data_IF_648685320036
#
_entry.id   IF_648685320036
#
_cell.length_a   1.000
_cell.length_b   1.000
_cell.length_c   1.000
_cell.angle_alpha   90.00
_cell.angle_beta   90.00
_cell.angle_gamma   90.00
#
_symmetry.space_group_name_H-M   'P 1'
#
loop_
_entity.id
_entity.type
_entity.pdbx_description
1 polymer ?
#
# COMPACT_ATOMS: atom_id res chain seq x y z
N UNK A 1 -1.73 29.72 -16.11
CA UNK A 1 -1.50 28.09 -15.13
C UNK A 1 -1.61 26.86 -16.53
N UNK A 2 -0.24 26.40 -16.34
CA UNK A 2 -0.70 24.99 -17.16
C UNK A 2 -1.14 24.26 -17.24
N UNK A 3 -2.09 23.96 -17.86
CA UNK A 3 -3.20 22.80 -18.11
C UNK A 3 -2.68 21.55 -17.76
N UNK A 4 -1.43 21.26 -17.42
CA UNK A 4 -1.84 19.64 -16.72
C UNK A 4 -0.95 19.54 -15.19
N UNK A 5 -1.13 21.23 -14.70
CA UNK A 5 -1.01 21.10 -13.28
C UNK A 5 -2.74 21.44 -12.67
N UNK A 6 -3.64 22.09 -13.58
CA UNK A 6 -5.11 22.17 -13.43
C UNK A 6 -5.73 20.59 -13.48
N UNK A 7 -4.81 20.01 -14.34
CA UNK A 7 -5.60 18.75 -14.29
C UNK A 7 -4.87 17.82 -13.03
N UNK A 8 -3.80 17.91 -12.92
CA UNK A 8 -3.03 17.26 -11.58
C UNK A 8 -4.10 16.90 -10.39
N UNK A 9 -4.11 18.87 -9.95
CA UNK A 9 -5.00 19.45 -8.69
C UNK A 9 -6.54 19.02 -8.80
N UNK A 10 -7.28 19.20 -9.83
CA UNK A 10 -8.68 18.43 -10.19
C UNK A 10 -8.68 17.00 -9.89
N UNK A 11 -7.95 16.17 -10.58
CA UNK A 11 -7.66 14.76 -10.14
C UNK A 11 -7.39 14.27 -8.73
N UNK A 12 -6.78 14.95 -7.76
CA UNK A 12 -6.37 14.67 -6.29
C UNK A 12 -7.68 15.28 -5.39
N UNK A 13 -8.35 16.31 -6.20
CA UNK A 13 -9.29 16.72 -5.22
C UNK A 13 -10.29 16.08 -5.46
N UNK A 14 -10.45 15.03 -6.47
CA UNK A 14 -11.52 14.13 -6.94
C UNK A 14 -11.52 12.75 -5.92
N UNK A 15 -10.21 12.64 -5.82
CA UNK A 15 -9.57 11.51 -4.85
C UNK A 15 -9.84 11.56 -3.65
N UNK A 16 -9.13 13.02 -3.29
CA UNK A 16 -9.85 13.12 -1.85
C UNK A 16 -11.40 13.33 -1.39
N UNK A 17 -11.78 13.55 -2.30
CA UNK A 17 -14.20 13.74 -2.06
C UNK A 17 -14.44 12.39 -2.20
N UNK A 18 -13.83 11.29 -2.86
CA UNK A 18 -14.19 9.96 -2.63
C UNK A 18 -13.95 9.33 -1.37
N UNK A 19 -12.49 9.72 -0.49
CA UNK A 19 -12.34 9.73 0.54
C UNK A 19 -13.23 10.33 1.36
N UNK A 20 -13.98 11.31 1.52
CA UNK A 20 -14.06 11.88 2.38
C UNK A 20 -15.80 11.63 2.54
N UNK A 21 -16.52 10.82 1.40
CA UNK A 21 -16.95 10.26 1.07
C UNK A 21 -17.34 8.57 1.38
N UNK A 22 -16.68 8.13 1.09
CA UNK A 22 -16.67 6.57 1.73
C UNK A 22 -16.19 6.76 3.42
N UNK A 23 -15.60 7.37 3.98
CA UNK A 23 -15.91 7.78 5.23
C UNK A 23 -17.01 8.04 6.14
N UNK A 24 -17.98 8.78 4.98
CA UNK A 24 -19.07 9.32 5.47
C UNK A 24 -20.17 8.38 5.40
N UNK A 25 -19.83 7.65 4.23
CA UNK A 25 -20.89 6.67 3.88
C UNK A 25 -20.42 5.01 4.74
N UNK A 26 -19.24 5.06 5.62
CA UNK A 26 -19.07 4.17 6.37
C UNK A 26 -19.57 4.25 7.61
N UNK A 27 -19.33 5.65 8.52
CA UNK A 27 -20.06 5.90 9.65
C UNK A 27 -21.65 6.31 9.69
N UNK A 28 -22.12 6.54 8.23
CA UNK A 28 -23.52 5.99 8.24
C UNK A 28 -24.62 4.78 8.65
N UNK A 29 -23.58 4.00 7.92
CA UNK A 29 -24.05 2.43 7.51
C UNK A 29 -23.70 1.31 9.00
N UNK A 30 -23.46 1.42 10.35
CA UNK A 30 -23.15 1.12 11.30
C UNK A 30 -21.78 -0.13 11.37
N UNK A 31 -21.44 0.00 9.67
CA UNK A 31 -20.27 -0.83 9.96
C UNK A 31 -19.35 -0.03 10.50
N UNK A 32 -19.03 1.19 10.92
CA UNK A 32 -17.89 1.77 11.54
C UNK A 32 -18.11 0.84 13.38
N UNK A 33 -19.58 0.69 13.85
CA UNK A 33 -19.76 0.33 14.51
C UNK A 33 -19.09 -0.96 14.89
N UNK A 34 -19.39 -2.11 13.87
CA UNK A 34 -19.00 -3.02 14.01
C UNK A 34 -17.37 -2.83 13.58
N UNK A 35 -16.81 -2.79 13.20
CA UNK A 35 -14.89 -2.32 12.82
C UNK A 35 -14.70 -1.80 14.39
N UNK A 36 -15.66 -0.79 14.81
CA UNK A 36 -15.08 -0.57 16.27
C UNK A 36 -14.79 -1.58 17.63
N UNK A 37 -15.96 -2.55 17.57
CA UNK A 37 -16.23 -3.56 18.18
C UNK A 37 -15.15 -4.60 17.87
N UNK A 38 -14.75 -5.07 16.72
CA UNK A 38 -13.95 -5.84 16.19
C UNK A 38 -12.93 -6.01 16.38
N UNK A 39 -12.27 -4.63 16.37
CA UNK A 39 -10.72 -4.04 17.17
C UNK A 39 -11.06 -3.91 18.25
N UNK A 40 -12.01 -3.58 19.12
CA UNK A 40 -11.83 -3.30 20.71
C UNK A 40 -11.60 -5.06 20.99
N UNK A 41 -12.14 -6.21 20.47
CA UNK A 41 -12.08 -7.73 20.87
C UNK A 41 -10.70 -8.09 20.28
N UNK A 42 -9.99 -7.61 19.72
CA UNK A 42 -8.36 -7.91 19.08
C UNK A 42 -8.00 -7.79 20.19
N UNK A 43 -8.12 -6.29 20.28
CA UNK A 43 -7.29 -5.66 21.29
C UNK A 43 -7.46 -6.26 22.91
N UNK A 44 -8.56 -6.78 23.33
CA UNK A 44 -8.43 -7.39 24.27
C UNK A 44 -8.04 -9.17 23.98
N UNK A 45 -7.53 -9.37 23.11
CA UNK A 45 -6.96 -10.92 23.07
C UNK A 45 -7.68 -11.77 22.63
N UNK A 46 -9.26 -11.14 22.35
CA UNK A 46 -10.40 -11.75 21.70
C UNK A 46 -10.10 -12.34 20.19
N UNK A 47 -9.74 -13.31 19.92
CA UNK A 47 -9.75 -14.10 18.12
C UNK A 47 -11.03 -14.05 17.37
N UNK A 48 -12.28 -13.59 18.21
CA UNK A 48 -13.69 -13.89 17.85
C UNK A 48 -14.68 -13.11 18.42
N UNK A 49 -15.44 -12.39 17.44
CA UNK A 49 -16.53 -11.54 17.97
C UNK A 49 -17.87 -11.93 17.20
N UNK A 50 -19.08 -12.46 17.91
CA UNK A 50 -19.97 -12.67 17.50
C UNK A 50 -21.10 -11.97 17.52
N UNK A 51 -21.73 -10.98 16.76
CA UNK A 51 -22.46 -9.57 16.09
C UNK A 51 -23.76 -10.40 15.72
N UNK A 52 -24.74 -9.83 16.33
CA UNK A 52 -26.68 -10.60 16.21
C UNK A 52 -26.97 -9.05 15.56
N UNK A 53 -27.47 -9.42 14.14
CA UNK A 53 -28.00 -8.58 13.45
C UNK A 53 -29.51 -8.86 13.74
N UNK A 54 -30.50 -8.24 14.97
CA UNK A 54 -32.20 -8.72 15.06
C UNK A 54 -32.72 -8.36 13.91
N UNK A 55 -32.80 -7.09 13.40
CA UNK A 55 -33.20 -6.69 12.32
C UNK A 55 -33.09 -7.43 10.98
N UNK A 56 -32.72 -8.57 11.09
CA UNK A 56 -31.60 -9.51 10.01
C UNK A 56 -31.95 -10.65 10.61
N UNK A 57 -32.10 -11.67 11.83
CA UNK A 57 -32.52 -12.39 12.14
C UNK A 57 -30.86 -13.57 11.91
N UNK A 58 -29.85 -12.67 11.48
CA UNK A 58 -28.67 -13.28 11.60
C UNK A 58 -27.12 -13.37 12.85
N UNK A 59 -26.65 -14.14 12.71
CA UNK A 59 -25.61 -14.12 13.59
C UNK A 59 -24.34 -14.00 13.03
N UNK A 60 -23.20 -13.11 13.09
CA UNK A 60 -22.06 -13.18 12.09
C UNK A 60 -21.07 -12.87 12.99
N UNK A 61 -20.30 -14.01 12.48
CA UNK A 61 -19.06 -14.12 13.52
C UNK A 61 -17.77 -13.50 12.74
N UNK A 62 -17.06 -12.16 13.16
CA UNK A 62 -15.82 -11.87 12.89
C UNK A 62 -14.74 -12.45 13.70
N UNK A 63 -13.69 -12.47 12.90
CA UNK A 63 -12.06 -12.97 13.46
C UNK A 63 -11.24 -11.96 12.83
N UNK A 64 -9.72 -12.09 13.76
CA UNK A 64 -8.56 -11.46 13.05
C UNK A 64 -8.86 -11.75 11.36
N UNK A 65 -9.36 -12.74 11.00
CA UNK A 65 -9.43 -12.97 9.55
C UNK A 65 -10.18 -11.82 8.76
N UNK A 66 -10.99 -11.01 9.46
CA UNK A 66 -11.52 -9.78 8.39
C UNK A 66 -10.40 -8.59 9.04
N UNK A 67 -9.69 -8.88 9.42
CA UNK A 67 -9.03 -7.05 10.17
C UNK A 67 -8.43 -6.66 8.56
N UNK A 68 -8.16 -7.62 7.15
CA UNK A 68 -8.31 -6.69 6.18
C UNK A 68 -9.38 -5.70 5.55
N UNK A 69 -10.92 -6.17 6.17
CA UNK A 69 -11.81 -5.59 5.92
C UNK A 69 -12.17 -4.24 6.70
N UNK A 70 -11.76 -4.79 7.93
CA UNK A 70 -12.12 -3.72 9.12
C UNK A 70 -10.93 -2.53 8.60
N UNK A 71 -9.97 -2.88 8.37
CA UNK A 71 -8.81 -1.95 8.04
C UNK A 71 -8.92 -0.95 6.85
N UNK A 72 -10.01 -1.52 5.68
CA UNK A 72 -10.35 -0.83 4.67
C UNK A 72 -11.13 0.05 5.56
N UNK A 73 -12.12 0.53 6.64
CA UNK A 73 -13.17 1.68 6.86
C UNK A 73 -12.41 2.15 7.80
N UNK A 74 -11.16 1.73 8.66
CA UNK A 74 -10.90 2.58 9.44
C UNK A 74 -9.46 4.01 8.53
N UNK A 75 -9.07 2.77 7.57
CA UNK A 75 -8.29 3.44 7.06
C UNK A 75 -8.90 4.77 6.44
N UNK A 76 -9.91 4.99 5.82
CA UNK A 76 -10.62 5.86 5.17
C UNK A 76 -10.89 7.08 6.14
N UNK A 77 -11.22 6.63 7.46
CA UNK A 77 -11.45 7.73 8.54
C UNK A 77 -9.74 8.17 8.86
N UNK A 78 -8.94 7.30 9.11
CA UNK A 78 -7.68 8.19 9.33
C UNK A 78 -6.94 8.90 8.28
N UNK A 79 -7.66 8.52 6.83
CA UNK A 79 -6.82 9.35 5.65
C UNK A 79 -7.84 10.57 5.33
N UNK A 80 -9.10 10.34 6.14
CA UNK A 80 -9.95 11.76 5.74
C UNK A 80 -9.53 12.88 6.73
N UNK A 81 -8.91 12.23 8.23
CA UNK A 81 -8.66 13.13 9.13
C UNK A 81 -7.30 13.63 9.00
N UNK A 82 -6.29 13.37 7.99
CA UNK A 82 -5.15 13.45 7.30
C UNK A 82 -5.39 14.73 6.87
N UNK A 83 -6.64 14.49 5.51
CA UNK A 83 -7.10 15.12 4.46
C UNK A 83 -7.57 16.75 5.32
N UNK A 84 -8.14 16.50 6.01
CA UNK A 84 -9.32 17.67 6.56
C UNK A 84 -7.75 18.91 7.66
N UNK A 85 -6.94 17.74 8.50
CA UNK A 85 -6.12 18.73 9.16
C UNK A 85 -4.90 18.07 9.01
N UNK A 86 -4.04 18.52 8.45
CA UNK A 86 -2.32 17.96 7.57
C UNK A 86 -1.75 18.40 9.12
N UNK A 87 -1.30 17.90 9.89
CA UNK A 87 -0.30 17.72 11.06
C UNK A 87 0.67 16.64 11.35
N UNK A 88 1.69 16.22 12.18
CA UNK A 88 2.26 15.39 12.14
C UNK A 88 1.54 14.42 13.07
N UNK A 89 0.45 14.63 14.11
CA UNK A 89 -0.28 13.98 14.64
C UNK A 89 -1.23 12.98 13.22
N UNK A 90 -1.94 13.73 12.82
CA UNK A 90 -2.76 13.10 11.88
C UNK A 90 -1.71 11.78 10.98
N UNK A 91 -0.96 12.66 10.62
CA UNK A 91 -0.23 11.50 9.94
C UNK A 91 0.39 10.38 10.94
N UNK A 92 0.64 10.56 11.88
CA UNK A 92 0.94 9.11 12.71
C UNK A 92 -0.29 8.27 12.17
N UNK A 93 -1.39 8.95 12.46
CA UNK A 93 -2.82 7.97 12.40
C UNK A 93 -2.56 7.38 11.00
N UNK A 94 -2.83 8.20 9.70
CA UNK A 94 -2.20 7.82 8.47
C UNK A 94 -1.29 6.36 8.65
N UNK A 95 -0.76 6.76 9.22
CA UNK A 95 0.63 5.75 9.04
C UNK A 95 0.04 4.13 9.59
N UNK A 96 -0.24 4.73 10.81
CA UNK A 96 -0.86 3.57 11.68
C UNK A 96 -2.33 3.11 11.08
N UNK A 97 -3.06 3.92 9.76
CA UNK A 97 -3.76 3.09 9.02
C UNK A 97 -3.57 2.48 8.23
N UNK A 98 -2.22 3.05 7.70
CA UNK A 98 -1.25 1.87 6.22
C UNK A 98 -0.63 0.57 7.20
N UNK A 99 -0.37 0.67 8.36
CA UNK A 99 -0.01 -0.43 9.16
C UNK A 99 -0.85 -1.57 9.32
N UNK A 100 -2.34 -1.26 9.75
CA UNK A 100 -3.63 -2.33 9.69
C UNK A 100 -3.44 -2.62 8.40
N UNK A 101 -3.51 -2.50 6.99
CA UNK A 101 -3.28 -3.72 5.95
C UNK A 101 -2.16 -4.50 5.90
N UNK A 102 -0.98 -4.04 6.31
CA UNK A 102 0.32 -4.70 6.99
C UNK A 102 -0.20 -5.81 7.57
N UNK A 103 -0.89 -5.34 8.75
CA UNK A 103 -1.15 -6.65 9.99
C UNK A 103 -2.40 -7.29 9.09
N UNK A 104 -3.25 -6.82 8.41
CA UNK A 104 -4.48 -8.06 7.56
C UNK A 104 -3.46 -9.11 6.52
N UNK A 105 -2.18 -8.60 5.97
CA UNK A 105 -1.00 -9.26 5.24
C UNK A 105 -1.16 -10.19 6.38
N UNK A 106 -0.42 -10.11 7.77
CA UNK A 106 0.02 -10.91 8.68
C UNK A 106 -1.07 -11.76 8.50
N UNK A 107 -2.20 -11.59 9.17
CA UNK A 107 -3.14 -12.64 9.60
C UNK A 107 -3.40 -13.47 8.54
N UNK A 108 -3.57 -13.38 7.29
CA UNK A 108 -4.13 -13.67 6.01
C UNK A 108 -2.95 -15.29 5.80
N UNK A 109 -1.73 -14.16 6.09
CA UNK A 109 -0.85 -15.73 5.76
C UNK A 109 -0.61 -16.31 6.55
N UNK A 110 -0.88 -16.12 8.12
CA UNK A 110 -0.81 -17.46 9.32
C UNK A 110 -1.89 -17.96 8.86
N UNK A 111 -3.27 -17.80 8.87
CA UNK A 111 -4.26 -18.49 9.02
C UNK A 111 -5.03 -18.60 7.78
N UNK A 112 -4.96 -17.77 6.62
CA UNK A 112 -5.34 -18.73 5.49
C UNK A 112 -4.55 -19.48 4.61
N UNK A 113 -4.71 -20.37 4.87
CA UNK A 113 -3.87 -21.78 4.30
C UNK A 113 -4.38 -21.63 2.69
N UNK A 114 -3.07 -21.54 2.07
CA UNK A 114 -3.47 -21.22 0.29
C UNK A 114 -4.17 -20.26 -0.11
N UNK A 115 -3.76 -19.11 -0.09
CA UNK A 115 -4.22 -18.00 -1.15
C UNK A 115 -5.33 -17.17 -0.69
N UNK A 116 -5.26 -16.25 0.19
CA UNK A 116 -5.63 -15.56 -0.02
C UNK A 116 -5.56 -14.41 -0.79
N UNK A 117 -7.50 -14.13 -1.42
CA UNK A 117 -7.63 -12.81 -2.53
C UNK A 117 -6.87 -11.73 -2.55
N UNK A 118 -5.50 -11.75 -1.86
CA UNK A 118 -4.95 -10.31 -1.92
C UNK A 118 -4.34 -10.27 -3.18
N UNK A 119 -4.25 -9.14 -4.25
CA UNK A 119 -3.45 -9.44 -4.99
C UNK A 119 -1.76 -8.69 -5.05
N UNK A 120 -0.85 -9.39 -5.82
CA UNK A 120 0.08 -8.56 -5.75
C UNK A 120 0.42 -7.40 -5.76
N UNK A 121 -0.32 -6.10 -6.06
CA UNK A 121 -0.25 -5.22 -6.24
C UNK A 121 -0.16 -4.39 -4.40
N UNK A 122 -1.36 -4.66 -3.79
CA UNK A 122 -1.65 -4.45 -2.52
C UNK A 122 -0.53 -5.33 -1.77
N UNK A 123 0.58 -6.51 -2.21
CA UNK A 123 1.31 -6.83 -1.06
C UNK A 123 2.94 -5.99 -1.45
N UNK A 124 3.04 -5.71 -2.53
CA UNK A 124 3.70 -4.53 -3.03
C UNK A 124 3.85 -3.43 -2.24
N UNK A 125 2.46 -2.88 -2.08
CA UNK A 125 2.29 -1.52 -1.11
C UNK A 125 2.56 -1.39 0.22
N UNK A 126 2.34 -2.78 0.18
CA UNK A 126 2.59 -2.90 2.10
C UNK A 126 4.14 -3.22 1.73
N UNK A 127 4.49 -4.06 1.49
CA UNK A 127 6.03 -4.47 0.96
C UNK A 127 6.67 -2.99 1.02
N UNK A 128 6.63 -1.92 0.21
CA UNK A 128 7.34 -0.43 0.10
C UNK A 128 7.00 0.24 1.39
N UNK A 129 5.79 0.58 2.09
CA UNK A 129 5.59 0.72 3.52
C UNK A 129 6.04 0.41 4.35
N UNK A 130 6.27 -1.07 4.34
CA UNK A 130 7.61 -1.70 5.61
C UNK A 130 8.98 -1.21 5.11
N UNK A 131 9.27 -1.20 4.22
CA UNK A 131 10.50 -0.57 3.80
C UNK A 131 10.67 0.78 4.24
N UNK A 132 9.39 1.56 4.24
CA UNK A 132 10.03 3.11 4.64
C UNK A 132 9.55 3.38 5.93
N UNK A 133 8.91 2.40 6.53
CA UNK A 133 8.68 3.07 8.01
C UNK A 133 8.48 2.09 9.31
N UNK A 134 8.69 0.31 8.97
CA UNK A 134 8.90 -0.78 9.54
C UNK A 134 10.33 -1.53 10.18
N UNK A 135 10.45 -2.15 10.78
CA UNK A 135 11.81 -2.97 10.95
C UNK A 135 12.00 -3.99 9.65
N UNK A 136 13.06 -4.61 9.39
CA UNK A 136 13.26 -5.81 8.62
C UNK A 136 12.73 -6.91 8.52
N UNK A 137 12.48 -7.02 10.10
CA UNK A 137 11.52 -8.63 10.51
C UNK A 137 10.40 -8.40 9.39
N UNK A 138 9.42 -6.95 9.46
CA UNK A 138 7.69 -6.88 8.37
C UNK A 138 8.25 -7.17 6.96
N UNK A 139 9.24 -6.49 6.70
CA UNK A 139 9.58 -6.64 5.61
C UNK A 139 10.07 -8.24 5.27
N UNK A 140 10.80 -8.49 5.70
CA UNK A 140 10.94 -10.26 5.67
C UNK A 140 9.61 -11.01 5.57
N UNK A 141 8.59 -10.85 7.10
CA UNK A 141 7.17 -11.68 6.66
C UNK A 141 6.73 -11.51 5.30
N UNK A 142 6.62 -10.08 5.05
CA UNK A 142 5.62 -9.48 3.99
C UNK A 142 6.18 -10.46 2.05
N UNK A 143 7.85 -10.48 2.13
CA UNK A 143 8.43 -11.10 0.83
C UNK A 143 8.52 -12.17 1.16
N UNK A 144 8.20 -12.93 2.29
CA UNK A 144 8.11 -14.50 2.17
C UNK A 144 6.85 -14.72 1.93
N UNK A 145 5.63 -14.07 2.22
CA UNK A 145 4.21 -14.27 1.72
C UNK A 145 3.95 -13.56 0.30
N UNK A 146 4.90 -12.80 -0.30
CA UNK A 146 4.73 -12.55 -1.56
C UNK A 146 5.26 -13.80 -2.56
N UNK A 147 6.86 -14.36 -2.32
CA UNK A 147 7.19 -15.91 -2.78
C UNK A 147 6.41 -16.91 -2.49
N UNK A 148 5.06 -16.95 -1.37
CA UNK A 148 4.35 -17.91 -0.86
C UNK A 148 3.07 -18.30 -2.02
N UNK A 149 3.09 -16.45 -2.01
CA UNK A 149 1.54 -16.54 -3.57
C UNK A 149 2.21 -16.64 -4.48
N UNK A 150 3.06 -16.72 -4.79
CA UNK A 150 3.84 -17.20 -5.80
C UNK A 150 3.87 -18.53 -6.83
N UNK A 151 4.07 -19.36 -5.49
CA UNK A 151 4.52 -21.20 -5.28
C UNK A 151 3.18 -21.67 -5.30
N UNK A 152 2.16 -21.06 -4.20
CA UNK A 152 0.91 -21.42 -4.31
C UNK A 152 0.06 -21.35 -5.37
N UNK A 153 0.08 -20.12 -6.74
CA UNK A 153 -0.01 -20.38 -7.88
C UNK A 153 -0.14 -21.61 -8.55
N UNK A 154 1.60 -21.61 -8.38
CA UNK A 154 2.28 -22.84 -9.27
C UNK A 154 1.73 -24.10 -9.08
N UNK A 155 1.22 -24.27 -7.75
CA UNK A 155 1.01 -26.00 -7.01
C UNK A 155 -0.62 -25.97 -7.77
N UNK A 156 -1.12 -24.70 -7.74
CA UNK A 156 -2.56 -24.77 -8.43
C UNK A 156 -2.58 -25.32 -10.11
N UNK A 157 -1.40 -25.37 -10.38
CA UNK A 157 -1.30 -25.31 -11.66
C UNK A 157 -2.49 -23.98 -12.55
N UNK A 158 -1.69 -23.15 -11.78
CA UNK A 158 -2.85 -21.96 -12.39
C UNK A 158 -1.22 -21.32 -12.95
N UNK A 159 -0.65 -20.27 -13.64
CA UNK A 159 0.55 -19.08 -13.87
C UNK A 159 0.14 -18.10 -12.82
N UNK A 160 1.59 -17.72 -12.51
CA UNK A 160 1.21 -17.18 -11.09
C UNK A 160 0.66 -15.11 -11.66
N UNK A 161 -0.38 -14.75 -11.48
CA UNK A 161 -1.01 -13.58 -11.77
C UNK A 161 -0.63 -12.74 -11.36
N UNK A 162 0.52 -11.76 -11.69
CA UNK A 162 0.85 -10.68 -11.31
C UNK A 162 0.18 -9.52 -11.88
N UNK A 163 -1.00 -9.07 -11.47
CA UNK A 163 -2.29 -8.61 -12.45
C UNK A 163 -1.99 -6.95 -12.76
N UNK A 164 -0.99 -6.24 -12.62
CA UNK A 164 -0.91 -5.27 -12.81
C UNK A 164 0.24 -4.54 -12.24
N UNK A 165 1.31 -5.28 -11.90
CA UNK A 165 2.48 -5.03 -10.70
C UNK A 165 3.82 -4.60 -12.16
N UNK A 166 3.43 -4.12 -13.42
CA UNK A 166 4.26 -4.15 -14.35
C UNK A 166 5.22 -2.93 -13.93
N UNK A 167 5.19 -2.49 -12.51
CA UNK A 167 5.82 -1.07 -12.27
C UNK A 167 6.23 -1.16 -10.52
N UNK A 168 5.38 -1.69 -9.88
CA UNK A 168 5.33 -1.88 -8.24
C UNK A 168 6.49 -3.31 -8.00
N UNK A 169 5.89 -4.07 -8.68
CA UNK A 169 7.18 -5.81 -8.45
C UNK A 169 8.46 -5.38 -8.46
N UNK A 170 8.54 -4.55 -10.14
CA UNK A 170 10.69 -4.49 -9.81
C UNK A 170 10.39 -3.14 -9.23
N UNK A 171 10.08 -2.54 -8.12
CA UNK A 171 10.66 -1.08 -7.64
C UNK A 171 10.83 -2.00 -6.25
N UNK A 172 9.78 -3.09 -6.06
CA UNK A 172 10.32 -3.36 -4.67
C UNK A 172 11.44 -4.79 -4.97
N UNK A 173 11.71 -5.25 -6.08
CA UNK A 173 12.46 -6.32 -6.41
C UNK A 173 13.88 -5.21 -6.08
N UNK A 174 13.89 -3.69 -6.47
CA UNK A 174 15.25 -2.91 -6.57
C UNK A 174 15.18 -2.75 -5.40
N UNK A 175 14.29 -1.93 -4.78
CA UNK A 175 14.59 -1.35 -3.00
C UNK A 175 15.19 -2.64 -2.65
N UNK A 176 14.31 -3.82 -2.09
CA UNK A 176 14.42 -4.81 -1.43
C UNK A 176 16.09 -4.98 -1.44
N UNK A 177 16.47 -5.53 -2.76
CA UNK A 177 18.07 -5.53 -2.68
C UNK A 177 19.22 -4.39 -3.14
N UNK A 178 18.61 -3.39 -2.72
CA UNK A 178 19.47 -2.03 -2.55
C UNK A 178 20.32 -1.55 -4.31
N UNK A 179 19.00 -1.90 -5.01
CA UNK A 179 20.09 -1.82 -6.59
C UNK A 179 20.54 -3.47 -6.86
N UNK A 180 21.40 -4.25 -5.94
CA UNK A 180 21.43 -5.34 -6.37
C UNK A 180 20.44 -6.66 -6.57
N UNK A 181 21.31 -7.82 -7.59
CA UNK A 181 20.25 -8.75 -7.51
C UNK A 181 19.68 -9.46 -6.15
N UNK A 182 18.53 -9.99 -6.09
CA UNK A 182 17.92 -10.75 -4.78
C UNK A 182 17.41 -12.01 -4.80
N UNK A 183 17.17 -12.37 -4.01
CA UNK A 183 15.85 -13.83 -4.19
C UNK A 183 14.78 -13.39 -4.54
N UNK A 184 14.45 -12.17 -4.98
CA UNK A 184 12.92 -11.93 -5.86
C UNK A 184 13.00 -11.56 -7.10
N UNK A 185 14.32 -11.75 -7.83
CA UNK A 185 14.83 -11.29 -8.98
C UNK A 185 13.70 -12.37 -9.83
N UNK A 186 13.78 -13.61 -9.13
CA UNK A 186 12.69 -14.97 -10.16
C UNK A 186 11.49 -14.58 -10.24
N UNK A 187 11.00 -13.82 -9.65
CA UNK A 187 9.31 -13.58 -9.06
C UNK A 187 9.31 -12.60 -10.69
N UNK A 188 9.94 -11.69 -11.20
CA UNK A 188 9.83 -10.91 -12.67
C UNK A 188 9.87 -12.13 -13.87
N UNK A 189 10.59 -13.46 -13.79
CA UNK A 189 10.92 -13.87 -14.80
C UNK A 189 9.45 -15.21 -15.34
N UNK A 190 8.61 -14.71 -14.67
CA UNK A 190 7.22 -15.65 -14.53
C UNK A 190 5.82 -14.19 -14.85
N UNK A 191 6.47 -13.18 -14.66
CA UNK A 191 5.48 -12.10 -13.71
C UNK A 191 4.48 -12.00 -15.02
N UNK A 192 3.58 -12.66 -15.43
CA UNK A 192 2.75 -12.54 -16.59
C UNK A 192 1.32 -13.35 -16.41
N UNK A 193 0.86 -12.49 -17.01
CA UNK A 193 -1.07 -12.95 -17.01
C UNK A 193 -0.93 -13.30 -18.52
N UNK A 194 -1.07 -14.41 -19.28
CA UNK A 194 -2.02 -15.13 -20.26
C UNK A 194 -2.57 -14.23 -21.16
N UNK A 195 -3.93 -13.82 -20.40
CA UNK A 195 -5.00 -12.98 -20.77
C UNK A 195 -4.83 -11.66 -21.33
N UNK A 196 -4.22 -10.75 -20.62
CA UNK A 196 -3.30 -9.98 -21.05
C UNK A 196 -2.50 -9.47 -21.47
N UNK A 197 -1.60 -10.53 -22.49
CA UNK A 197 -0.65 -10.28 -23.44
C UNK A 197 0.16 -10.93 -22.78
N UNK A 198 1.36 -11.96 -23.72
CA UNK A 198 2.26 -11.82 -23.10
C UNK A 198 3.38 -10.50 -23.04
N UNK A 199 4.01 -10.58 -21.92
CA UNK A 199 5.04 -9.87 -21.22
C UNK A 199 6.13 -10.51 -22.16
N UNK A 200 6.96 -9.41 -23.46
CA UNK A 200 8.06 -9.98 -23.55
C UNK A 200 8.85 -10.85 -22.61
N UNK A 201 9.84 -11.62 -23.26
CA UNK A 201 10.59 -12.39 -22.71
C UNK A 201 11.75 -11.57 -21.29
N UNK A 202 11.61 -10.54 -21.81
CA UNK A 202 12.40 -9.06 -20.47
C UNK A 202 11.29 -8.61 -19.29
N UNK A 203 11.55 -9.25 -18.02
CA UNK A 203 10.50 -9.03 -16.96
C UNK A 203 10.39 -7.43 -16.89
N UNK A 204 11.35 -6.65 -17.24
CA UNK A 204 11.18 -4.97 -17.38
C UNK A 204 10.64 -4.19 -18.51
N UNK A 205 10.04 -4.84 -19.77
CA UNK A 205 9.46 -4.32 -20.56
C UNK A 205 8.41 -3.91 -20.79
N UNK A 206 7.27 -3.68 -19.67
CA UNK A 206 6.07 -3.10 -19.39
C UNK A 206 6.29 -2.45 -17.93
N UNK A 207 7.67 -1.98 -17.65
CA UNK A 207 7.71 -1.53 -16.48
C UNK A 207 7.79 -0.28 -17.04
N UNK A 208 6.98 0.59 -16.82
CA UNK A 208 6.98 2.36 -17.33
C UNK A 208 8.02 2.82 -17.03
N UNK A 209 8.40 4.06 -18.27
CA UNK A 209 9.35 4.42 -17.86
C UNK A 209 10.24 5.48 -17.05
N UNK A 210 8.88 6.04 -16.49
CA UNK A 210 9.41 6.71 -15.28
C UNK A 210 9.89 5.63 -13.78
N UNK A 211 9.63 4.81 -13.99
CA UNK A 211 9.84 3.74 -12.83
C UNK A 211 11.38 3.15 -13.22
N UNK A 212 11.56 3.10 -14.58
CA UNK A 212 12.50 2.24 -15.21
C UNK A 212 14.22 3.58 -14.84
N UNK A 213 13.69 4.85 -15.30
CA UNK A 213 13.97 6.08 -14.83
C UNK A 213 14.67 6.20 -13.69
N UNK A 214 13.85 6.29 -12.56
CA UNK A 214 14.39 6.30 -11.09
C UNK A 214 14.93 5.31 -10.60
N UNK A 215 14.65 3.82 -11.38
CA UNK A 215 15.92 2.86 -10.69
C UNK A 215 17.05 3.18 -11.54
N UNK A 216 17.04 3.83 -12.08
CA UNK A 216 18.17 4.00 -13.11
C UNK A 216 18.98 5.50 -12.53
N UNK A 217 18.41 6.66 -11.55
CA UNK A 217 18.62 7.44 -11.25
C UNK A 217 18.48 8.20 -9.73
N UNK A 218 17.76 7.23 -8.88
CA UNK A 218 17.20 7.21 -7.91
C UNK A 218 18.65 7.71 -6.62
N UNK A 219 19.60 7.19 -7.44
CA UNK A 219 20.98 7.19 -6.08
C UNK A 219 22.32 8.74 -7.11
N UNK A 220 21.29 9.05 -7.85
CA UNK A 220 22.62 9.77 -8.37
C UNK A 220 22.54 11.55 -7.86
N UNK A 221 23.58 11.84 -7.81
CA UNK A 221 23.75 13.43 -7.49
C UNK A 221 23.49 14.48 -8.48
N UNK A 222 23.07 14.17 -9.66
CA UNK A 222 22.06 15.28 -10.49
C UNK A 222 20.99 15.12 -10.03
N UNK A 223 20.75 16.17 -9.41
CA UNK A 223 19.46 16.74 -8.78
C UNK A 223 18.08 16.84 -9.91
N UNK A 224 18.39 17.36 -10.72
CA UNK A 224 17.77 18.08 -12.20
C UNK A 224 17.03 16.56 -12.28
N UNK A 225 17.83 15.51 -12.72
CA UNK A 225 17.32 14.19 -13.53
C UNK A 225 16.67 13.37 -12.30
N UNK A 226 17.04 13.45 -11.22
CA UNK A 226 16.54 12.79 -9.72
C UNK A 226 14.90 13.25 -10.17
N UNK A 227 14.48 15.17 -9.72
CA UNK A 227 13.44 15.47 -9.84
C UNK A 227 12.38 15.74 -11.27
N UNK A 228 12.88 15.19 -11.83
CA UNK A 228 12.66 15.12 -13.43
C UNK A 228 11.40 13.79 -13.34
N UNK A 229 11.99 13.06 -13.06
CA UNK A 229 12.19 11.12 -12.93
C UNK A 229 11.20 11.19 -11.83
N UNK A 230 11.22 11.95 -10.87
CA UNK A 230 9.68 11.61 -9.41
C UNK A 230 8.71 12.32 -9.76
N UNK A 231 8.95 13.80 -10.57
CA UNK A 231 7.56 14.23 -11.40
C UNK A 231 6.94 13.70 -12.00
N UNK A 232 7.76 12.41 -13.12
CA UNK A 232 6.89 11.69 -14.13
C UNK A 232 6.59 11.01 -13.23
N UNK A 233 6.80 9.91 -12.06
CA UNK A 233 6.55 9.02 -10.94
C UNK A 233 4.81 9.60 -10.45
N UNK A 234 4.87 10.55 -10.34
CA UNK A 234 3.73 11.38 -9.62
C UNK A 234 2.32 11.61 -10.85
N UNK A 235 2.90 11.53 -11.84
CA UNK A 235 2.02 11.80 -13.48
C UNK A 235 1.40 10.53 -13.27
N UNK A 236 2.23 9.74 -13.42
CA UNK A 236 2.14 7.98 -13.71
C UNK A 236 1.11 7.47 -12.25
N UNK A 237 1.15 7.96 -11.30
CA UNK A 237 0.86 7.72 -10.06
C UNK A 237 -0.71 8.13 -10.33
N UNK A 238 -1.27 9.47 -10.78
CA UNK A 238 -2.25 9.80 -10.81
C UNK A 238 -2.99 9.79 -11.81
N UNK A 239 -2.50 9.03 -13.02
CA UNK A 239 -2.84 8.69 -14.41
C UNK A 239 -3.51 7.07 -13.73
N UNK A 240 -2.91 6.39 -12.85
CA UNK A 240 -3.36 4.84 -12.64
C UNK A 240 -3.89 5.00 -11.12
N UNK A 241 -4.66 6.02 -11.12
CA UNK A 241 -5.79 5.75 -9.68
C UNK A 241 -7.00 5.49 -10.36
N UNK A 242 -7.49 4.31 -9.91
CA UNK A 242 -9.06 3.61 -10.24
C UNK A 242 -9.36 2.73 -9.65
N UNK A 243 -10.62 2.94 -9.02
CA UNK A 243 -10.96 1.24 -8.77
C UNK A 243 -11.44 0.49 -9.93
N UNK A 244 -10.42 0.24 -9.63
CA UNK A 244 -9.92 -1.63 -10.58
C UNK A 244 -9.17 -1.99 -10.55
N UNK A 245 -8.87 -3.72 -9.69
CA UNK A 245 -7.57 -4.32 -9.66
C UNK A 245 -6.88 -4.43 -11.34
N UNK A 246 -7.16 -3.65 -12.39
CA UNK A 246 -6.41 -3.67 -13.37
C UNK A 246 -5.18 -2.49 -13.24
N UNK A 247 -4.92 -1.86 -12.40
CA UNK A 247 -4.18 -0.31 -11.73
C UNK A 247 -3.43 -0.63 -10.96
N UNK A 248 -2.36 0.26 -10.68
CA UNK A 248 -1.39 0.05 -9.45
C UNK A 248 -1.82 0.56 -8.17
N UNK A 249 -2.79 1.40 -8.36
CA UNK A 249 -3.65 2.40 -7.19
C UNK A 249 -4.76 2.29 -7.38
N UNK A 250 -5.25 0.76 -7.06
CA UNK A 250 -6.28 0.47 -7.07
C UNK A 250 -7.47 0.71 -5.36
N UNK A 251 -6.98 0.79 -4.64
CA UNK A 251 -7.65 1.40 -2.99
C UNK A 251 -7.48 2.73 -3.32
N UNK A 252 -8.64 3.45 -2.18
CA UNK A 252 -8.39 4.88 -1.98
C UNK A 252 -7.41 5.09 -0.83
N UNK A 253 -6.88 4.36 0.07
CA UNK A 253 -5.95 4.63 0.60
C UNK A 253 -4.51 4.86 -0.04
N UNK A 254 -4.09 3.80 -1.32
CA UNK A 254 -2.61 3.81 -2.34
C UNK A 254 -2.96 5.07 -3.52
N UNK A 255 -4.48 5.50 -3.65
CA UNK A 255 -4.60 6.37 -4.48
C UNK A 255 -4.20 8.04 -4.00
N UNK A 256 -4.44 8.08 -2.74
CA UNK A 256 -3.94 9.40 -2.11
C UNK A 256 -2.51 9.18 -1.37
N UNK A 257 -2.36 8.27 -0.90
CA UNK A 257 -1.16 8.21 -0.17
C UNK A 257 0.49 7.37 -1.28
N UNK A 258 1.14 8.16 -2.10
CA UNK A 258 2.22 7.95 -2.92
C UNK A 258 2.87 7.14 -2.37
N UNK A 259 3.28 6.28 -1.41
CA UNK A 259 3.75 4.97 -0.70
C UNK A 259 5.38 4.68 -1.70
N UNK A 260 5.18 4.78 -2.97
CA UNK A 260 5.99 4.08 -3.94
C UNK A 260 6.85 5.15 -4.50
N UNK A 261 6.72 6.78 -3.98
CA UNK A 261 7.75 7.76 -4.20
C UNK A 261 8.28 8.09 -2.82
N UNK A 262 7.16 7.97 -1.78
CA UNK A 262 7.75 8.01 -0.40
C UNK A 262 9.06 7.59 0.38
N UNK A 263 8.82 6.18 -0.29
CA UNK A 263 10.16 5.43 -0.31
C UNK A 263 11.19 5.53 -0.93
N UNK A 264 11.03 6.28 -1.74
CA UNK A 264 12.50 5.99 -2.70
C UNK A 264 12.72 7.71 -2.27
N UNK A 265 11.87 8.45 -1.76
CA UNK A 265 12.64 10.08 -1.37
C UNK A 265 13.45 9.78 0.10
N UNK A 266 12.63 8.48 1.08
CA UNK A 266 13.30 8.09 2.61
C UNK A 266 14.86 7.43 1.96
N UNK A 267 14.64 6.56 1.24
CA UNK A 267 16.24 5.96 0.70
C UNK A 267 17.21 7.15 0.31
N UNK A 268 16.53 7.68 -0.55
CA UNK A 268 17.72 9.23 -1.05
C UNK A 268 18.09 9.96 -0.03
N UNK A 269 17.38 10.24 1.09
CA UNK A 269 17.79 10.71 1.95
C UNK A 269 18.64 10.36 3.08
N UNK A 270 18.50 9.23 3.79
CA UNK A 270 18.98 8.15 4.21
C UNK A 270 20.55 8.12 3.78
N UNK A 271 21.10 7.73 2.20
CA UNK A 271 22.38 8.62 1.70
C UNK A 271 22.65 9.52 1.52
N UNK A 272 21.95 10.46 2.25
CA UNK A 272 22.51 11.54 2.39
C UNK A 272 22.51 12.76 1.28
N UNK A 273 21.98 12.04 0.29
CA UNK A 273 21.23 12.90 -1.26
C UNK A 273 20.45 13.60 -1.37
N UNK A 274 20.22 15.00 -1.47
CA UNK A 274 19.31 16.22 -1.55
C UNK A 274 17.99 15.54 -2.20
N UNK A 275 16.84 15.96 -1.93
CA UNK A 275 15.47 16.09 -2.15
C UNK A 275 14.78 17.38 -2.86
N UNK A 276 15.61 18.36 -2.48
CA UNK A 276 15.37 19.66 -2.21
C UNK A 276 14.70 20.12 -3.85
N UNK A 277 13.75 21.31 -3.71
CA UNK A 277 13.08 21.63 -4.59
C UNK A 277 11.68 20.40 -5.31
N UNK A 278 11.87 19.56 -4.84
CA UNK A 278 9.98 18.80 -5.22
C UNK A 278 9.17 19.82 -4.55
N UNK A 279 7.91 19.93 -5.95
CA UNK A 279 6.84 20.72 -5.45
C UNK A 279 5.63 19.74 -6.25
N UNK A 280 4.76 18.98 -6.01
CA UNK A 280 3.79 18.51 -6.79
C UNK A 280 2.29 18.53 -5.79
N UNK A 281 1.05 18.35 -6.75
CA UNK A 281 0.22 18.47 -5.67
C UNK A 281 -0.33 16.71 -5.06
N UNK A 282 0.69 15.96 -5.64
CA UNK A 282 0.53 14.41 -4.93
C UNK A 282 1.75 14.43 -3.64
N UNK A 283 2.55 15.53 -3.73
CA UNK A 283 3.55 15.27 -3.03
C UNK A 283 3.56 16.23 -1.60
N UNK A 284 2.96 17.62 -2.11
CA UNK A 284 2.73 18.43 -1.35
C UNK A 284 2.26 18.35 0.38
N UNK A 285 1.39 17.31 0.18
CA UNK A 285 0.71 17.14 1.38
C UNK A 285 2.21 16.43 2.55
N UNK A 286 2.20 15.53 1.85
CA UNK A 286 3.60 14.40 2.44
C UNK A 286 4.75 15.21 3.01
N UNK A 287 5.53 15.57 2.20
CA UNK A 287 6.92 16.00 2.44
C UNK A 287 6.83 16.72 3.55
N UNK A 288 6.53 17.68 4.15
CA UNK A 288 6.86 18.12 5.45
C UNK A 288 6.55 16.77 6.93
N UNK A 289 6.41 15.38 6.44
CA UNK A 289 6.09 14.86 7.12
C UNK A 289 6.72 13.66 6.90
N UNK A 290 6.79 13.25 5.87
CA UNK A 290 7.14 11.87 5.15
C UNK A 290 8.48 10.97 6.29
N UNK A 291 9.51 11.91 6.44
CA UNK A 291 10.47 11.79 7.01
C UNK A 291 10.45 11.67 8.98
N UNK A 292 9.46 11.64 9.32
CA UNK A 292 8.93 11.13 10.29
C UNK A 292 9.05 9.93 10.99
N UNK A 293 9.06 9.60 12.00
CA UNK A 293 9.67 8.55 12.60
C UNK A 293 8.10 7.61 12.50
N UNK A 294 7.92 6.47 12.55
CA UNK A 294 6.50 5.83 12.45
C UNK A 294 6.58 5.27 13.91
N UNK A 295 5.22 5.66 14.72
CA UNK A 295 5.12 5.45 16.02
C UNK A 295 3.62 4.31 15.80
N UNK A 296 4.26 2.55 16.12
CA UNK A 296 2.86 1.82 16.36
C UNK A 296 2.20 2.12 17.01
N UNK A 297 1.22 2.27 17.45
CA UNK A 297 -0.32 2.67 18.37
C UNK A 297 0.03 1.69 19.32
N UNK A 298 -0.12 1.97 20.70
CA UNK A 298 -0.87 0.48 21.60
C UNK A 298 -1.92 -0.13 21.00
N UNK A 299 -3.00 0.40 20.60
CA UNK A 299 -4.08 -0.24 19.74
C UNK A 299 -3.56 -0.71 19.01
N UNK A 300 -2.67 -1.19 17.59
CA UNK A 300 -2.37 -1.70 16.67
C UNK A 300 -0.95 -2.98 17.26
N UNK A 301 -0.65 -2.64 18.37
CA UNK A 301 0.67 -3.55 19.17
C UNK A 301 -0.28 -4.20 19.67
N UNK A 302 -1.16 -4.19 20.54
CA UNK A 302 -2.72 -4.88 20.85
C UNK A 302 -3.36 -6.13 20.05
N UNK A 303 -3.65 -5.65 18.61
CA UNK A 303 -4.13 -6.32 18.06
C UNK A 303 -3.19 -7.58 16.99
N UNK A 304 -1.75 -6.72 16.98
CA UNK A 304 -0.95 -7.06 16.70
C UNK A 304 -0.21 -8.83 17.00
N UNK A 305 -0.94 -8.51 18.71
CA UNK A 305 -0.04 -9.15 19.71
C UNK A 305 -1.49 -10.57 19.41
N UNK A 306 -2.40 -9.96 19.45
CA UNK A 306 -3.57 -11.09 19.26
C UNK A 306 -3.45 -12.21 17.53
N UNK A 307 -2.92 -11.43 17.06
CA UNK A 307 -2.89 -12.14 15.46
C UNK A 307 -1.65 -13.07 15.79
N UNK A 308 -0.44 -12.64 16.24
CA UNK A 308 0.35 -13.46 16.27
C UNK A 308 0.67 -14.70 17.12
N UNK A 309 -0.19 -14.54 17.91
CA UNK A 309 -0.42 -15.57 19.21
C UNK A 309 -1.68 -16.81 18.55
#
# INVERSE_FOLDING_TARGET
MNKTLSNQKRKLTSIRNQVLKARDFALEKEQFSVTEAVLKALEAGQKSLEINWEEKGKTETYTYKHVRMIHVIRSYTLVAEFIENKTSETYQSLLNGCFCSVMGDMASAKYLAKGGSNFDTDICLNILFALAYLDDAYVEFLIDKLVYFKEAQVEKGKQPIFFSSSSLLPLVVFLYGNGEHNRLASLLENAYDPKYKPLDSNPYHNVNDAYKQVMETIFSEDVDVFRETILSMCDYHLANTKDSHLVDFNTLLWQYFPIEILVLLKERQKRGLPIDGLSHPLLDDFLPYFMDDFQISEQNKMILGTILE
#
